data_IF_933568028903
#
_entry.id   IF_933568028903
#
_cell.length_a   1.000
_cell.length_b   1.000
_cell.length_c   1.000
_cell.angle_alpha   90.00
_cell.angle_beta   90.00
_cell.angle_gamma   90.00
#
_symmetry.space_group_name_H-M   'P 1'
#
loop_
_entity.id
_entity.type
_entity.pdbx_description
1 polymer ?
#
# COMPACT_ATOMS: atom_id res chain seq x y z
N UNK A 1 43.19 -7.37 2.46
CA UNK A 1 42.27 -8.64 2.83
C UNK A 1 41.81 -8.34 3.98
N UNK A 2 40.17 -7.82 3.98
CA UNK A 2 39.09 -8.14 5.15
C UNK A 2 38.77 -9.69 5.39
N UNK A 3 39.10 -9.95 6.63
CA UNK A 3 38.92 -11.29 6.80
C UNK A 3 36.99 -11.44 6.48
N UNK A 4 36.39 -13.17 6.94
CA UNK A 4 35.51 -12.95 6.67
C UNK A 4 34.64 -12.93 7.78
N UNK A 5 34.74 -13.04 8.87
CA UNK A 5 34.80 -12.50 10.02
C UNK A 5 34.15 -11.02 10.51
N UNK A 6 35.06 -10.32 9.57
CA UNK A 6 34.50 -8.34 9.60
C UNK A 6 33.33 -8.51 8.63
N UNK A 7 33.26 -9.16 7.48
CA UNK A 7 32.41 -9.26 6.83
C UNK A 7 30.62 -9.52 7.51
N UNK A 8 30.82 -10.57 8.62
CA UNK A 8 29.51 -10.89 8.92
C UNK A 8 29.43 -9.50 10.22
N UNK A 9 30.11 -9.24 10.80
CA UNK A 9 30.09 -8.41 11.97
C UNK A 9 29.53 -6.78 11.08
N UNK A 10 30.03 -6.40 10.14
CA UNK A 10 29.19 -5.40 9.41
C UNK A 10 28.31 -5.54 9.13
N UNK A 11 27.39 -6.61 8.52
CA UNK A 11 26.49 -7.23 8.07
C UNK A 11 25.56 -7.40 8.99
N UNK A 12 25.68 -8.03 9.93
CA UNK A 12 24.83 -8.29 11.44
C UNK A 12 24.52 -6.40 11.97
N UNK A 13 25.37 -5.66 12.27
CA UNK A 13 25.10 -4.33 12.63
C UNK A 13 24.16 -3.71 11.54
N UNK A 14 24.30 -3.57 10.40
CA UNK A 14 23.55 -3.16 9.14
C UNK A 14 22.29 -3.89 9.43
N UNK A 15 22.17 -5.41 9.64
CA UNK A 15 20.51 -5.52 9.14
C UNK A 15 19.94 -5.61 10.93
N UNK A 16 20.60 -5.00 12.00
CA UNK A 16 19.91 -4.61 13.32
C UNK A 16 18.87 -4.33 13.26
N UNK A 17 17.77 -4.53 14.09
CA UNK A 17 16.24 -4.27 13.93
C UNK A 17 16.04 -2.84 13.85
N UNK A 18 17.10 -1.57 15.05
CA UNK A 18 17.64 -0.45 14.73
C UNK A 18 17.77 0.60 13.34
N UNK A 19 18.49 -0.08 13.36
CA UNK A 19 19.17 0.27 11.59
C UNK A 19 18.02 0.32 10.90
N UNK A 20 17.37 -1.05 10.68
CA UNK A 20 15.97 -0.88 9.65
C UNK A 20 15.08 -0.18 10.09
N UNK A 21 14.59 -0.22 10.73
CA UNK A 21 13.45 1.12 11.47
C UNK A 21 14.18 2.41 11.23
N UNK A 22 15.16 2.77 11.80
CA UNK A 22 15.88 4.23 11.66
C UNK A 22 16.04 4.52 9.78
N UNK A 23 16.13 3.42 9.03
CA UNK A 23 16.35 3.15 7.77
C UNK A 23 15.20 3.27 7.34
N UNK A 24 14.48 2.87 7.09
CA UNK A 24 12.60 2.96 6.97
C UNK A 24 12.11 4.42 6.95
N UNK A 25 12.50 4.57 8.16
CA UNK A 25 11.76 6.25 8.64
C UNK A 25 12.71 7.26 8.30
N UNK A 26 14.22 7.33 7.46
CA UNK A 26 14.77 8.04 6.36
C UNK A 26 14.06 7.92 5.21
N UNK A 27 13.89 6.93 4.88
CA UNK A 27 13.40 6.64 3.25
C UNK A 27 11.62 7.45 3.07
N UNK A 28 11.25 7.37 4.50
CA UNK A 28 9.69 7.79 4.10
C UNK A 28 9.60 9.31 4.21
N UNK A 29 11.03 10.29 5.44
CA UNK A 29 10.71 11.14 5.29
C UNK A 29 11.47 11.42 3.91
N UNK A 30 12.53 11.11 3.38
CA UNK A 30 13.18 11.58 2.17
C UNK A 30 12.09 11.56 0.89
N UNK A 31 11.51 10.48 1.03
CA UNK A 31 9.93 10.45 0.12
C UNK A 31 9.46 12.09 0.54
N UNK A 32 8.96 12.23 1.38
CA UNK A 32 7.95 13.18 1.98
C UNK A 32 8.72 14.38 1.45
N UNK A 33 10.14 14.99 1.74
CA UNK A 33 10.66 16.00 0.97
C UNK A 33 10.39 15.71 -0.31
N UNK A 34 10.53 14.84 -0.83
CA UNK A 34 10.85 14.49 -2.31
C UNK A 34 9.23 15.28 -2.91
N UNK A 35 8.17 14.95 -2.20
CA UNK A 35 6.70 15.06 -2.88
C UNK A 35 6.64 16.57 -2.53
N UNK A 36 7.15 16.61 -1.42
CA UNK A 36 6.97 18.52 -0.78
C UNK A 36 7.69 19.25 -2.00
N UNK A 37 8.66 19.17 -2.12
CA UNK A 37 9.67 19.89 -2.45
C UNK A 37 9.32 20.43 -4.55
N UNK A 38 8.43 19.12 -5.08
CA UNK A 38 8.36 18.69 -6.17
C UNK A 38 7.07 18.42 -7.03
N UNK A 39 6.27 18.08 -5.83
CA UNK A 39 5.01 17.68 -6.42
C UNK A 39 4.01 18.95 -6.98
N UNK A 40 4.10 20.33 -7.14
CA UNK A 40 3.72 21.51 -7.65
C UNK A 40 4.41 21.42 -8.96
N UNK A 41 3.27 21.34 -10.13
CA UNK A 41 3.78 21.74 -11.13
C UNK A 41 4.38 22.97 -11.40
N UNK A 42 5.38 23.33 -12.41
CA UNK A 42 6.21 25.00 -12.44
C UNK A 42 5.21 25.77 -13.43
N UNK A 43 4.84 24.85 -14.35
CA UNK A 43 3.55 25.51 -15.34
C UNK A 43 2.22 25.21 -14.80
N UNK A 44 0.78 25.61 -14.83
CA UNK A 44 -0.05 25.10 -14.79
C UNK A 44 -0.85 24.31 -16.02
N UNK A 45 0.54 24.31 -17.28
CA UNK A 45 -0.22 23.16 -18.37
C UNK A 45 0.54 22.11 -18.82
N UNK A 46 1.84 22.64 -17.94
CA UNK A 46 2.95 21.40 -18.49
C UNK A 46 3.19 19.85 -17.57
N UNK A 47 2.28 19.53 -17.36
CA UNK A 47 2.07 18.49 -15.96
C UNK A 47 3.58 18.27 -15.07
N UNK A 48 3.43 17.50 -14.88
CA UNK A 48 4.67 16.96 -13.78
C UNK A 48 5.32 16.35 -15.02
N UNK A 49 7.10 16.88 -14.45
CA UNK A 49 8.15 16.56 -14.98
C UNK A 49 8.65 14.75 -14.50
N UNK A 50 9.26 14.00 -16.31
CA UNK A 50 8.99 12.42 -16.03
C UNK A 50 9.67 12.39 -14.96
N UNK A 51 11.22 12.83 -14.85
CA UNK A 51 12.08 12.73 -13.62
C UNK A 51 11.57 12.56 -11.87
N UNK A 52 10.61 13.41 -11.97
CA UNK A 52 9.84 13.14 -10.69
C UNK A 52 8.92 12.17 -10.93
N UNK A 53 8.43 11.77 -11.51
CA UNK A 53 7.43 10.82 -11.58
C UNK A 53 8.08 9.27 -11.55
N UNK A 54 9.15 9.39 -11.81
CA UNK A 54 10.11 8.13 -12.05
C UNK A 54 10.59 8.16 -10.37
N UNK A 55 11.13 9.34 -10.17
CA UNK A 55 11.60 9.54 -8.68
C UNK A 55 10.25 8.57 -7.57
N UNK A 56 9.29 9.25 -7.37
CA UNK A 56 8.23 8.81 -6.71
C UNK A 56 8.03 7.21 -6.91
N UNK A 57 8.35 6.62 -7.88
CA UNK A 57 8.01 5.65 -8.34
C UNK A 57 8.84 4.66 -8.00
N UNK A 58 10.27 5.23 -7.77
CA UNK A 58 11.44 4.57 -7.13
C UNK A 58 11.06 4.20 -5.85
N UNK A 59 10.52 5.39 -4.97
CA UNK A 59 10.40 5.38 -3.25
C UNK A 59 9.47 4.58 -3.38
N UNK A 60 8.15 4.37 -4.08
CA UNK A 60 7.14 3.14 -3.42
C UNK A 60 7.79 2.05 -4.19
N UNK A 61 8.31 1.83 -4.77
CA UNK A 61 9.00 0.22 -5.52
C UNK A 61 9.74 -0.54 -4.62
N UNK A 62 10.64 0.86 -3.95
CA UNK A 62 12.01 0.50 -3.04
C UNK A 62 11.44 0.16 -1.20
N UNK A 63 10.20 0.65 -1.09
CA UNK A 63 9.51 1.02 -0.24
C UNK A 63 8.72 -0.96 0.08
N UNK A 64 8.23 -1.07 -1.13
CA UNK A 64 7.18 -2.37 -0.96
C UNK A 64 8.42 -3.36 -0.75
N UNK A 65 9.33 -3.45 -2.00
CA UNK A 65 10.57 -4.71 -2.03
C UNK A 65 10.97 -5.09 -0.79
N UNK A 66 11.53 -3.79 0.03
CA UNK A 66 12.24 -4.31 1.04
C UNK A 66 11.17 -5.04 2.21
N UNK A 67 10.26 -4.06 2.18
CA UNK A 67 8.55 -4.47 3.21
C UNK A 67 8.38 -6.20 2.82
N UNK A 68 8.22 -6.31 1.39
CA UNK A 68 8.17 -7.94 1.00
C UNK A 68 9.13 -9.14 1.34
N UNK A 69 10.68 -8.31 1.22
CA UNK A 69 11.86 -9.24 1.44
C UNK A 69 11.98 -9.70 3.08
N UNK A 70 11.66 -8.34 3.68
CA UNK A 70 11.31 -8.68 5.57
C UNK A 70 10.14 -9.44 5.82
N UNK A 71 9.17 -9.61 5.39
CA UNK A 71 7.92 -10.84 5.75
C UNK A 71 9.03 -11.92 5.18
N UNK A 72 9.04 -11.55 3.81
CA UNK A 72 9.22 -13.40 3.63
C UNK A 72 10.90 -13.62 4.65
N UNK A 73 11.86 -12.93 5.20
CA UNK A 73 12.60 -13.17 6.83
C UNK A 73 11.69 -13.24 7.85
N UNK A 74 10.80 -12.94 8.02
CA UNK A 74 9.58 -14.13 8.91
C UNK A 74 8.82 -15.13 8.89
N UNK A 75 8.57 -15.14 7.65
CA UNK A 75 8.12 -16.24 7.50
C UNK A 75 9.05 -17.86 7.40
N UNK A 76 10.44 -17.15 6.72
CA UNK A 76 11.35 -18.11 7.05
C UNK A 76 12.01 -18.24 8.75
N UNK A 77 11.43 -17.79 9.44
CA UNK A 77 11.87 -18.06 10.71
C UNK A 77 10.86 -18.95 11.82
N UNK A 78 11.50 -19.92 12.14
CA UNK A 78 10.50 -21.02 13.06
C UNK A 78 10.41 -20.19 14.28
N UNK A 79 11.01 -18.76 14.25
CA UNK A 79 10.43 -18.03 16.13
C UNK A 79 9.23 -17.12 16.08
N UNK A 80 8.92 -16.78 15.00
CA UNK A 80 8.15 -15.66 14.91
C UNK A 80 6.63 -16.36 15.68
N UNK A 81 6.64 -15.79 16.38
CA UNK A 81 4.97 -15.40 17.22
C UNK A 81 3.53 -15.34 16.76
N UNK A 82 3.43 -14.30 15.85
CA UNK A 82 2.37 -13.99 15.21
C UNK A 82 1.91 -15.82 13.60
N UNK A 83 3.16 -16.70 13.77
CA UNK A 83 2.89 -17.34 13.07
C UNK A 83 3.28 -17.34 11.35
N UNK A 84 3.80 -18.08 11.01
CA UNK A 84 5.07 -17.86 9.72
C UNK A 84 4.06 -17.58 8.39
N UNK A 85 2.80 -18.20 8.14
CA UNK A 85 1.65 -18.20 7.39
C UNK A 85 0.78 -16.43 7.07
N UNK A 86 1.31 -16.25 8.17
CA UNK A 86 0.82 -14.71 8.15
C UNK A 86 1.70 -13.90 7.26
N UNK A 87 2.90 -13.92 7.86
CA UNK A 87 4.14 -13.09 7.00
C UNK A 87 4.28 -13.88 5.43
N UNK A 88 4.00 -15.16 5.39
CA UNK A 88 3.70 -15.43 4.15
C UNK A 88 3.30 -14.80 3.16
N UNK A 89 1.60 -14.25 3.36
CA UNK A 89 0.60 -13.96 3.40
C UNK A 89 0.64 -12.57 2.83
N UNK A 90 1.15 -11.98 3.74
CA UNK A 90 1.68 -10.35 3.82
C UNK A 90 2.62 -10.05 2.95
N UNK A 91 3.94 -11.21 2.66
CA UNK A 91 5.09 -10.90 1.84
C UNK A 91 4.66 -11.28 0.98
N UNK A 92 3.81 -11.97 0.19
CA UNK A 92 3.50 -11.94 -1.41
C UNK A 92 2.67 -10.96 -1.38
N UNK A 93 1.77 -10.01 -0.77
CA UNK A 93 0.80 -8.91 -1.04
C UNK A 93 2.05 -7.91 -1.17
N UNK A 94 2.81 -7.63 -0.31
CA UNK A 94 3.92 -6.89 -0.53
C UNK A 94 5.16 -6.89 -1.54
N UNK A 95 5.17 -8.25 -2.39
CA UNK A 95 6.01 -8.30 -3.84
C UNK A 95 5.05 -8.43 -5.06
N UNK A 96 3.86 -8.81 -4.47
CA UNK A 96 2.60 -8.36 -5.47
C UNK A 96 2.51 -6.65 -6.09
N UNK A 97 2.27 -6.41 -5.36
CA UNK A 97 2.17 -4.79 -5.02
C UNK A 97 3.28 -4.27 -5.67
N UNK A 98 4.95 -4.54 -5.30
CA UNK A 98 5.63 -4.19 -5.95
C UNK A 98 5.53 -4.57 -7.67
N UNK A 99 5.20 -6.05 -7.82
CA UNK A 99 5.01 -6.21 -9.75
C UNK A 99 3.99 -5.06 -10.26
N UNK A 100 2.97 -4.92 -9.44
CA UNK A 100 1.94 -4.23 -10.09
C UNK A 100 2.27 -2.65 -10.33
N UNK A 101 2.82 -2.21 -9.25
CA UNK A 101 3.22 -0.57 -9.42
C UNK A 101 4.55 -0.76 -10.65
N UNK A 102 5.43 -1.85 -10.78
CA UNK A 102 6.74 -1.84 -12.17
C UNK A 102 5.76 -1.63 -13.22
N UNK A 103 4.52 -2.93 -13.01
CA UNK A 103 3.47 -2.41 -14.40
C UNK A 103 3.23 -1.62 -14.97
N UNK A 104 2.36 -0.95 -13.96
CA UNK A 104 2.02 0.33 -14.12
C UNK A 104 3.00 1.46 -14.54
N UNK A 105 3.66 1.36 -13.79
CA UNK A 105 4.64 2.77 -13.86
C UNK A 105 5.27 2.12 -15.51
N UNK A 106 5.42 1.21 -16.15
CA UNK A 106 5.89 0.79 -17.47
C UNK A 106 4.70 0.83 -18.00
N UNK A 107 2.99 0.74 -18.21
CA UNK A 107 2.17 1.61 -18.99
C UNK A 107 1.45 3.31 -19.10
N UNK A 108 1.73 3.66 -17.56
CA UNK A 108 1.78 4.93 -17.79
C UNK A 108 3.00 5.70 -17.89
N UNK A 109 4.37 5.62 -17.37
CA UNK A 109 5.49 6.58 -17.55
C UNK A 109 6.23 5.99 -19.08
N UNK A 110 6.31 4.83 -19.10
CA UNK A 110 6.84 4.17 -20.42
C UNK A 110 5.94 4.46 -21.96
N UNK A 111 5.07 3.73 -21.37
CA UNK A 111 4.29 3.56 -22.40
C UNK A 111 3.23 4.81 -23.14
N UNK A 112 3.10 5.66 -22.10
CA UNK A 112 2.65 6.87 -22.56
C UNK A 112 1.13 6.61 -22.17
N UNK A 113 0.42 5.21 -21.37
CA UNK A 113 -0.79 4.88 -21.62
C UNK A 113 -2.18 5.79 -20.15
N UNK A 114 -2.99 5.83 -21.06
CA UNK A 114 -3.89 6.26 -19.66
C UNK A 114 -4.77 5.21 -19.52
N UNK A 115 -4.59 4.26 -19.00
CA UNK A 115 -5.29 2.88 -18.89
C UNK A 115 -6.40 2.98 -17.44
N UNK A 116 -7.54 3.00 -17.57
CA UNK A 116 -8.56 2.58 -16.23
C UNK A 116 -8.42 1.25 -15.68
N UNK A 117 -7.86 0.38 -16.68
CA UNK A 117 -7.34 -0.99 -16.16
C UNK A 117 -6.12 -1.27 -16.74
N UNK A 118 -4.66 -1.49 -16.22
CA UNK A 118 -3.97 -2.30 -16.65
C UNK A 118 -3.14 -3.69 -16.12
N UNK A 119 -2.30 -4.36 -16.61
CA UNK A 119 -1.86 -5.57 -16.16
C UNK A 119 -1.04 -5.55 -14.62
N UNK A 120 -1.37 -4.38 -13.86
CA UNK A 120 -0.42 -4.02 -12.91
C UNK A 120 -1.63 -4.80 -11.70
N UNK A 121 -2.71 -3.93 -12.04
CA UNK A 121 -4.30 -4.30 -11.43
C UNK A 121 -4.29 -5.90 -11.01
N UNK A 122 -3.78 -7.07 -12.15
CA UNK A 122 -3.86 -8.02 -11.53
C UNK A 122 -2.82 -8.48 -10.10
N UNK A 123 -2.12 -7.80 -10.26
CA UNK A 123 -0.85 -7.89 -8.93
C UNK A 123 -1.77 -7.11 -7.67
N UNK A 124 -2.23 -6.19 -8.34
CA UNK A 124 -3.13 -5.06 -6.77
C UNK A 124 -4.16 -5.78 -6.13
N UNK A 125 -4.79 -6.58 -6.73
CA UNK A 125 -6.07 -7.62 -6.58
C UNK A 125 -5.01 -8.87 -5.96
N UNK A 126 -4.17 -9.25 -6.26
CA UNK A 126 -3.16 -10.39 -5.32
C UNK A 126 -3.06 -9.76 -4.29
N UNK A 127 -2.26 -8.57 -3.96
CA UNK A 127 -2.10 -7.64 -2.85
C UNK A 127 -3.05 -7.74 -1.78
N UNK A 128 -4.66 -7.29 -2.30
CA UNK A 128 -5.47 -6.88 -1.11
C UNK A 128 -5.95 -8.66 -0.88
N UNK A 129 -5.91 -9.44 -1.56
CA UNK A 129 -6.47 -11.05 -1.56
C UNK A 129 -5.38 -11.34 -0.34
N UNK A 130 -4.01 -11.15 -0.37
CA UNK A 130 -3.04 -11.59 0.28
C UNK A 130 -2.80 -10.47 1.85
N UNK A 131 -2.94 -9.56 1.29
CA UNK A 131 -3.12 -8.96 2.98
C UNK A 131 -4.41 -9.20 3.69
N UNK A 132 -5.76 -9.42 2.75
CA UNK A 132 -6.95 -9.88 3.99
C UNK A 132 -6.55 -11.41 4.67
N UNK A 133 -6.29 -12.21 3.92
CA UNK A 133 -5.56 -13.43 3.99
C UNK A 133 -4.86 -13.45 5.60
N UNK A 134 -3.75 -12.64 5.29
CA UNK A 134 -2.27 -12.77 6.49
C UNK A 134 -3.13 -11.83 7.43
N UNK A 135 -4.23 -10.67 7.44
CA UNK A 135 -4.72 -9.92 8.71
C UNK A 135 -5.96 -10.92 9.17
N UNK A 136 -6.60 -11.37 8.64
CA UNK A 136 -7.49 -12.48 9.23
C UNK A 136 -6.65 -14.00 9.93
N UNK A 137 -5.92 -14.48 9.01
CA UNK A 137 -4.96 -15.44 10.12
C UNK A 137 -4.09 -14.84 10.65
N UNK A 138 -3.95 -13.59 11.09
CA UNK A 138 -3.13 -13.02 12.46
C UNK A 138 -4.36 -12.87 13.37
N UNK A 139 -5.74 -12.42 13.30
CA UNK A 139 -6.83 -12.19 13.94
C UNK A 139 -7.35 -13.42 14.71
N UNK A 140 -7.40 -14.80 13.93
CA UNK A 140 -8.47 -15.80 14.02
C UNK A 140 -7.09 -17.18 14.57
N UNK A 141 -5.96 -16.70 14.73
CA UNK A 141 -5.34 -17.02 15.78
C UNK A 141 -5.62 -17.02 17.51
N UNK A 142 -6.45 -15.77 17.92
CA UNK A 142 -6.25 -15.11 18.62
C UNK A 142 -8.06 -15.01 19.31
N UNK A 143 -8.79 -15.25 19.91
CA UNK A 143 -10.42 -15.48 20.86
C UNK A 143 -10.24 -14.14 20.48
N UNK A 144 -10.71 -13.45 19.80
CA UNK A 144 -11.01 -11.76 19.93
C UNK A 144 -12.13 -11.14 20.88
N UNK A 145 -12.12 -10.97 22.53
CA UNK A 145 -13.28 -10.71 22.75
C UNK A 145 -13.47 -9.21 23.20
N UNK A 146 -14.21 -8.23 21.92
CA UNK A 146 -14.24 -7.69 21.82
C UNK A 146 -15.45 -6.69 22.87
N UNK A 147 -15.12 -5.56 22.89
CA UNK A 147 -16.41 -4.86 23.83
C UNK A 147 -17.15 -4.54 23.12
N UNK A 148 -18.95 -4.57 23.69
CA UNK A 148 -19.84 -3.85 22.52
C UNK A 148 -19.48 -2.66 22.29
N UNK A 149 -18.50 -1.76 22.90
CA UNK A 149 -18.28 -0.67 21.99
C UNK A 149 -17.16 -0.53 20.79
N UNK A 150 -16.54 -1.59 20.72
CA UNK A 150 -15.63 -1.91 20.40
C UNK A 150 -16.38 -2.54 18.47
N UNK A 151 -17.13 -3.62 18.93
CA UNK A 151 -17.86 -3.95 17.92
C UNK A 151 -19.22 -2.72 17.24
N UNK A 152 -19.15 -1.82 18.20
CA UNK A 152 -19.75 0.11 17.42
C UNK A 152 -18.91 0.18 16.64
N UNK A 153 -17.87 0.72 16.97
CA UNK A 153 -16.43 1.32 15.97
C UNK A 153 -16.24 0.31 14.78
N UNK A 154 -16.06 -0.73 14.67
CA UNK A 154 -16.12 -1.88 13.63
C UNK A 154 -17.72 -1.47 12.51
N UNK A 155 -18.60 -1.38 13.25
CA UNK A 155 -19.72 -1.42 12.51
C UNK A 155 -19.72 0.61 11.78
N UNK A 156 -19.27 1.35 12.61
CA UNK A 156 -19.34 2.73 12.69
C UNK A 156 -18.46 2.99 10.87
N UNK A 157 -17.21 1.78 10.85
CA UNK A 157 -15.89 2.63 10.41
C UNK A 157 -16.49 1.65 8.70
N UNK A 158 -17.13 0.34 8.74
CA UNK A 158 -17.69 -0.37 7.67
C UNK A 158 -18.92 0.66 7.10
N UNK A 159 -19.73 1.28 7.67
CA UNK A 159 -21.04 2.06 7.18
C UNK A 159 -20.09 3.23 6.53
N UNK A 160 -19.05 4.08 7.48
CA UNK A 160 -18.82 5.19 6.90
C UNK A 160 -17.95 4.75 5.30
N UNK A 161 -17.04 3.70 5.53
CA UNK A 161 -16.02 3.57 4.53
C UNK A 161 -16.95 2.96 3.24
N UNK A 162 -18.59 2.45 3.68
CA UNK A 162 -19.25 2.02 2.34
C UNK A 162 -19.93 3.26 1.62
N UNK A 163 -20.47 4.47 3.04
CA UNK A 163 -20.66 5.46 2.88
C UNK A 163 -20.14 6.76 1.55
N UNK A 164 -18.74 6.12 2.24
CA UNK A 164 -17.46 7.50 1.73
C UNK A 164 -17.58 6.88 -0.21
N UNK A 165 -17.36 5.04 -0.42
CA UNK A 165 -17.27 4.47 -1.37
C UNK A 165 -18.21 5.00 -2.31
N UNK A 166 -19.13 4.93 -1.91
CA UNK A 166 -20.81 5.09 -3.02
C UNK A 166 -20.83 6.47 -3.23
N UNK A 167 -20.71 7.51 -2.62
CA UNK A 167 -20.50 9.08 -3.07
C UNK A 167 -19.16 9.13 -3.31
N UNK A 168 -18.12 8.22 -3.65
CA UNK A 168 -16.52 8.52 -4.56
C UNK A 168 -16.99 8.06 -6.17
N UNK A 169 -18.07 7.18 -6.02
CA UNK A 169 -18.24 6.38 -7.25
C UNK A 169 -19.72 7.02 -7.98
N UNK A 170 -20.59 7.96 -7.27
CA UNK A 170 -21.68 8.30 -8.15
C UNK A 170 -21.05 9.62 -8.60
N UNK A 171 -21.61 9.83 -9.95
CA UNK A 171 -21.94 10.96 -10.63
C UNK A 171 -21.93 12.42 -9.85
N UNK A 172 -20.84 13.21 -10.02
CA UNK A 172 -20.67 14.67 -8.98
C UNK A 172 -22.31 15.51 -9.30
N UNK A 173 -22.98 15.05 -9.85
CA UNK A 173 -24.18 15.94 -10.16
C UNK A 173 -25.31 15.44 -8.91
N UNK A 174 -24.97 14.72 -8.63
CA UNK A 174 -26.20 14.04 -7.50
C UNK A 174 -26.28 14.84 -6.10
N UNK A 175 -25.13 15.53 -5.64
CA UNK A 175 -24.29 16.02 -4.28
C UNK A 175 -24.31 17.86 -4.96
N UNK A 176 -24.55 17.96 -6.00
CA UNK A 176 -24.00 19.73 -6.75
C UNK A 176 -25.74 20.31 -5.75
N UNK A 177 -24.78 21.03 -4.81
CA UNK A 177 -25.64 22.11 -3.76
C UNK A 177 -26.40 23.09 -5.07
N UNK A 178 -27.55 23.65 -4.87
CA UNK A 178 -28.13 24.56 -5.32
C UNK A 178 -27.50 25.92 -5.49
N UNK A 179 -27.06 26.17 -6.25
CA UNK A 179 -26.14 27.47 -6.08
C UNK A 179 -24.62 27.67 -6.99
N UNK A 180 -24.14 26.46 -7.21
CA UNK A 180 -22.48 26.13 -8.28
C UNK A 180 -23.33 25.58 -9.74
N UNK A 181 -22.83 26.97 -10.48
CA UNK A 181 -23.43 26.64 -11.76
C UNK A 181 -21.54 26.35 -12.51
N UNK A 182 -21.64 24.92 -11.93
CA UNK A 182 -20.74 24.00 -13.08
C UNK A 182 -21.23 24.03 -14.47
N UNK A 183 -21.02 24.38 -15.14
CA UNK A 183 -21.05 24.45 -16.92
C UNK A 183 -21.59 23.11 -17.10
N UNK A 184 -22.93 23.24 -18.28
CA UNK A 184 -23.50 21.73 -18.56
C UNK A 184 -22.94 21.03 -19.16
N UNK A 185 -22.63 19.78 -18.34
CA UNK A 185 -22.28 18.12 -19.49
C UNK A 185 -23.36 17.83 -20.15
N UNK A 186 -23.77 18.26 -20.94
CA UNK A 186 -24.09 17.20 -22.09
C UNK A 186 -24.38 17.70 -23.41
N UNK A 187 -23.27 17.52 -23.79
CA UNK A 187 -23.24 16.87 -25.32
C UNK A 187 -21.64 16.75 -26.08
N UNK A 188 -20.97 15.36 -26.16
CA UNK A 188 -20.39 14.71 -26.60
C UNK A 188 -20.64 12.94 -26.70
N UNK A 189 -22.11 12.76 -27.17
CA UNK A 189 -22.29 11.41 -27.34
C UNK A 189 -22.48 11.49 -29.11
N UNK A 190 -21.46 12.12 -29.67
CA UNK A 190 -21.66 11.43 -31.22
C UNK A 190 -20.34 12.54 -31.96
N UNK A 191 -18.80 12.08 -31.33
CA UNK A 191 -17.97 12.24 -31.96
C UNK A 191 -16.55 11.69 -31.80
N UNK A 192 -16.98 10.60 -31.02
CA UNK A 192 -15.88 10.03 -31.10
C UNK A 192 -15.61 8.26 -31.83
N UNK A 193 -15.26 9.25 -33.36
CA UNK A 193 -14.56 8.37 -33.74
C UNK A 193 -13.82 9.05 -34.71
N UNK A 194 -12.78 9.86 -34.14
CA UNK A 194 -11.54 10.93 -34.44
C UNK A 194 -10.20 10.16 -33.50
N UNK A 195 -10.18 9.58 -33.84
CA UNK A 195 -8.84 8.78 -32.95
C UNK A 195 -7.55 9.76 -32.61
N UNK A 196 -7.59 10.57 -31.59
CA UNK A 196 -6.71 11.10 -31.07
C UNK A 196 -5.44 9.45 -30.53
N UNK A 197 -4.88 9.52 -31.69
CA UNK A 197 -3.46 8.99 -31.83
C UNK A 197 -2.47 9.83 -30.88
N UNK A 198 -2.64 9.21 -29.98
CA UNK A 198 -1.43 9.98 -29.26
C UNK A 198 -0.45 9.27 -29.75
N UNK A 199 1.00 9.57 -29.71
CA UNK A 199 1.81 9.75 -29.77
C UNK A 199 2.45 8.40 -29.07
N UNK A 200 1.90 7.30 -28.78
CA UNK A 200 2.32 6.13 -28.04
C UNK A 200 3.41 5.23 -28.04
N UNK A 201 4.36 5.61 -27.34
CA UNK A 201 5.41 4.25 -27.86
C UNK A 201 5.77 2.50 -28.17
N UNK A 202 3.76 2.64 -27.54
CA UNK A 202 3.33 1.39 -27.13
C UNK A 202 3.72 0.06 -28.10
N UNK A 203 4.06 -1.23 -27.95
CA UNK A 203 3.47 -2.03 -29.19
C UNK A 203 2.28 -2.42 -29.72
N UNK A 204 1.76 -3.29 -30.48
CA UNK A 204 0.67 -3.23 -30.53
C UNK A 204 -0.12 -4.37 -30.09
N UNK A 205 0.85 -5.42 -29.49
CA UNK A 205 0.47 -5.95 -28.41
C UNK A 205 -0.34 -5.52 -27.25
N UNK A 206 0.68 -4.27 -26.48
CA UNK A 206 0.37 -3.51 -25.32
C UNK A 206 -0.89 -2.66 -25.47
N UNK A 207 -1.02 -1.94 -26.52
CA UNK A 207 -2.49 -1.23 -26.99
C UNK A 207 -4.03 -2.27 -26.81
N UNK A 208 -3.68 -3.47 -27.80
CA UNK A 208 -4.78 -4.40 -27.53
C UNK A 208 -5.08 -5.10 -26.26
N UNK A 209 -3.95 -5.07 -25.64
CA UNK A 209 -4.20 -5.56 -24.30
C UNK A 209 -5.00 -5.00 -23.29
N UNK A 210 -4.60 -3.38 -23.53
CA UNK A 210 -5.39 -2.51 -22.95
C UNK A 210 -6.52 -2.38 -23.28
N UNK A 211 -7.02 -2.08 -24.73
CA UNK A 211 -8.20 -2.04 -25.00
C UNK A 211 -9.22 -3.52 -24.74
N UNK A 212 -8.66 -4.54 -24.28
CA UNK A 212 -9.06 -5.88 -24.03
C UNK A 212 -9.46 -5.81 -22.80
N UNK A 213 -8.80 -4.53 -21.49
CA UNK A 213 -8.87 -4.75 -20.22
C UNK A 213 -10.27 -3.03 -19.82
N UNK A 214 -9.98 -2.64 -20.84
CA UNK A 214 -10.65 -1.22 -20.61
C UNK A 214 -12.40 -1.78 -20.14
N UNK A 215 -13.33 -2.52 -21.02
CA UNK A 215 -14.54 -3.33 -20.20
C UNK A 215 -14.77 -3.70 -18.84
N UNK A 216 -13.89 -4.18 -18.26
CA UNK A 216 -13.20 -4.64 -16.81
C UNK A 216 -13.32 -3.40 -15.81
N UNK A 217 -12.82 -2.31 -16.61
CA UNK A 217 -12.68 -1.24 -15.45
C UNK A 217 -13.22 -1.06 -14.30
N UNK A 218 -15.15 -1.10 -14.30
CA UNK A 218 -16.11 -1.14 -13.36
C UNK A 218 -16.12 -1.82 -12.52
N UNK A 219 -15.80 -3.24 -12.74
CA UNK A 219 -15.66 -4.45 -12.27
C UNK A 219 -14.02 -4.48 -10.86
N UNK A 220 -12.82 -3.57 -11.41
CA UNK A 220 -11.77 -3.88 -10.99
C UNK A 220 -12.36 -2.46 -10.11
N UNK A 221 -12.52 -1.48 -10.35
CA UNK A 221 -12.67 -0.42 -9.34
C UNK A 221 -13.81 -0.91 -7.87
N UNK A 222 -14.80 -1.15 -8.55
CA UNK A 222 -15.59 -1.97 -7.45
C UNK A 222 -15.11 -3.06 -6.27
N UNK A 223 -13.91 -3.71 -6.84
CA UNK A 223 -13.80 -4.64 -6.31
C UNK A 223 -12.23 -4.03 -5.38
N UNK A 224 -11.84 -2.48 -5.67
CA UNK A 224 -10.52 -1.99 -4.86
C UNK A 224 -11.52 -1.04 -3.77
N UNK A 225 -12.38 -0.76 -3.99
CA UNK A 225 -13.58 -0.16 -3.07
C UNK A 225 -14.08 -1.03 -1.89
N UNK A 226 -14.16 -2.41 -2.47
CA UNK A 226 -14.97 -3.39 -1.56
C UNK A 226 -13.54 -3.91 -0.54
N UNK A 227 -12.49 -4.48 -1.25
CA UNK A 227 -11.56 -4.80 -0.35
C UNK A 227 -10.72 -3.31 0.66
N UNK A 228 -10.59 -2.17 -0.09
CA UNK A 228 -10.10 -1.43 1.30
C UNK A 228 -11.33 -1.10 2.60
N UNK A 229 -12.43 -1.36 2.14
CA UNK A 229 -13.55 -1.71 3.29
C UNK A 229 -12.94 -2.49 3.89
N UNK A 230 -13.15 -3.70 3.52
CA UNK A 230 -11.99 -4.54 4.10
C UNK A 230 -11.32 -4.84 4.92
N UNK A 231 -10.14 -4.31 4.50
CA UNK A 231 -8.97 -4.11 5.09
C UNK A 231 -8.99 -2.96 6.15
N UNK A 232 -9.76 -1.98 5.89
CA UNK A 232 -9.93 -1.18 7.17
C UNK A 232 -10.65 -1.34 8.16
N UNK A 233 -11.59 -2.15 8.06
CA UNK A 233 -12.45 -2.74 8.93
C UNK A 233 -11.19 -4.06 9.68
N UNK A 234 -10.16 -4.43 9.21
CA UNK A 234 -9.59 -5.55 9.74
C UNK A 234 -8.42 -4.86 10.05
N UNK A 235 -7.99 -3.96 9.88
CA UNK A 235 -6.83 -2.92 10.69
C UNK A 235 -7.29 -1.96 12.12
N UNK A 236 -8.40 -2.05 11.80
CA UNK A 236 -8.89 -1.59 13.03
C UNK A 236 -9.36 -2.42 13.88
N UNK A 237 -9.98 -3.52 13.27
CA UNK A 237 -10.03 -4.99 14.60
C UNK A 237 -8.50 -5.33 14.82
N UNK A 238 -7.41 -5.08 14.09
CA UNK A 238 -6.10 -5.63 14.64
C UNK A 238 -5.78 -4.67 15.70
N UNK A 239 -6.24 -3.44 15.77
CA UNK A 239 -5.65 -2.38 16.49
C UNK A 239 -6.45 -2.13 17.74
N UNK A 240 -8.00 -2.62 17.83
CA UNK A 240 -8.52 -2.71 19.21
C UNK A 240 -8.21 -4.21 19.84
N UNK A 241 -7.86 -5.38 18.83
CA UNK A 241 -7.41 -6.59 19.37
C UNK A 241 -5.86 -6.14 19.93
N UNK A 242 -5.23 -5.48 19.65
CA UNK A 242 -3.74 -5.58 20.46
C UNK A 242 -3.88 -4.34 21.11
N UNK A 243 -4.59 -3.65 21.75
CA UNK A 243 -4.81 -2.50 22.05
C UNK A 243 -3.76 -2.64 23.75
N UNK A 244 -2.42 -2.67 23.70
CA UNK A 244 -1.83 -2.14 24.67
C UNK A 244 -1.02 -3.44 25.56
N UNK A 245 0.32 -3.51 24.62
CA UNK A 245 1.21 -4.47 24.95
C UNK A 245 2.57 -4.02 24.00
N UNK A 246 3.72 -5.21 24.55
CA UNK A 246 4.82 -4.89 23.54
C UNK A 246 4.64 -5.82 22.06
N UNK A 247 3.88 -6.69 21.88
CA UNK A 247 3.85 -7.58 20.81
C UNK A 247 2.49 -7.07 20.01
N UNK A 248 1.92 -5.38 20.55
CA UNK A 248 1.03 -5.09 19.66
C UNK A 248 1.49 -3.52 18.93
N UNK A 249 2.94 -3.64 19.30
CA UNK A 249 3.74 -2.42 18.45
C UNK A 249 3.96 -2.70 16.22
N UNK A 250 4.06 -4.78 16.29
CA UNK A 250 4.44 -4.81 15.34
C UNK A 250 2.94 -4.73 14.24
N UNK A 251 1.51 -5.02 15.66
CA UNK A 251 0.43 -4.68 14.49
C UNK A 251 -0.21 -3.15 14.47
N UNK A 252 0.02 -2.43 15.23
CA UNK A 252 -0.04 -0.85 14.82
C UNK A 252 0.66 -0.56 13.60
N UNK A 253 1.79 -0.40 13.31
CA UNK A 253 2.53 -0.41 11.97
C UNK A 253 1.61 -0.77 11.19
N UNK A 254 1.46 -2.30 11.38
CA UNK A 254 0.69 -2.82 10.63
C UNK A 254 -0.81 -2.34 9.73
N UNK A 255 -1.20 -2.09 10.83
CA UNK A 255 -2.80 -1.56 10.64
C UNK A 255 -2.21 -0.17 10.20
N UNK A 256 -1.34 0.90 10.50
CA UNK A 256 -1.14 2.18 10.18
C UNK A 256 -0.61 2.13 8.52
N UNK A 257 0.01 1.16 8.16
CA UNK A 257 0.18 0.67 6.64
C UNK A 257 -1.46 0.62 6.39
N UNK A 258 -1.98 -0.46 6.93
CA UNK A 258 -2.88 -0.14 6.13
C UNK A 258 -3.89 0.86 5.62
N UNK A 259 -4.20 2.26 6.72
CA UNK A 259 -4.54 3.24 6.71
C UNK A 259 -4.05 4.37 5.89
N UNK A 260 -2.73 4.11 6.07
CA UNK A 260 -1.94 4.47 4.30
C UNK A 260 -2.30 4.08 3.20
N UNK A 261 -2.37 3.07 2.74
CA UNK A 261 -2.56 2.86 1.91
C UNK A 261 -4.08 2.80 1.47
N UNK A 262 -5.14 2.86 2.46
CA UNK A 262 -6.60 2.95 2.00
C UNK A 262 -6.72 4.98 2.06
N UNK A 263 -5.27 6.14 2.60
CA UNK A 263 -5.35 6.90 2.53
C UNK A 263 -5.58 7.71 1.23
N UNK A 264 -4.06 6.87 0.30
CA UNK A 264 -3.66 6.94 -0.86
C UNK A 264 -4.65 6.45 -2.15
N UNK A 265 -5.24 5.10 -2.18
CA UNK A 265 -6.46 4.36 -2.53
C UNK A 265 -7.72 5.88 -2.94
N UNK A 266 -8.28 5.87 -1.98
CA UNK A 266 -9.45 7.32 -1.99
C UNK A 266 -9.03 8.57 -2.77
N UNK A 267 -7.67 8.69 -1.77
CA UNK A 267 -7.23 10.07 -2.79
C UNK A 267 -6.92 9.46 -4.42
N UNK A 268 -6.08 8.71 -4.93
CA UNK A 268 -5.77 8.45 -5.91
C UNK A 268 -7.48 8.69 -7.01
N UNK A 269 -8.50 7.50 -6.24
CA UNK A 269 -9.83 7.62 -7.05
C UNK A 269 -11.01 8.95 -6.81
N UNK A 270 -10.12 9.65 -6.00
CA UNK A 270 -10.97 10.79 -5.87
C UNK A 270 -10.42 12.09 -6.68
N UNK A 271 -9.03 11.56 -6.91
CA UNK A 271 -8.01 12.80 -8.13
C UNK A 271 -8.72 12.37 -9.50
N UNK A 272 -8.47 10.95 -9.48
CA UNK A 272 -9.16 10.46 -11.25
C UNK A 272 -10.85 10.70 -11.58
N UNK A 273 -11.45 10.84 -10.65
CA UNK A 273 -13.11 11.00 -10.54
C UNK A 273 -13.33 12.62 -10.74
N UNK A 274 -12.64 13.31 -9.95
CA UNK A 274 -12.96 14.89 -9.82
C UNK A 274 -12.11 15.95 -10.44
N UNK A 275 -10.58 15.60 -10.23
CA UNK A 275 -9.79 16.64 -11.14
C UNK A 275 -9.46 16.55 -12.53
N UNK A 276 -9.92 17.72 -12.66
CA UNK A 276 -9.54 17.40 -14.09
C UNK A 276 -8.01 17.62 -14.43
N UNK A 277 -7.89 16.95 -16.07
CA UNK A 277 -6.04 16.59 -16.15
C UNK A 277 -5.39 16.13 -14.50
N UNK A 278 -5.54 15.06 -14.25
CA UNK A 278 -4.99 14.40 -13.00
C UNK A 278 -4.12 13.40 -13.77
N UNK A 279 -3.01 14.03 -12.93
CA UNK A 279 -1.30 13.25 -12.95
C UNK A 279 -0.63 12.86 -11.88
N UNK A 280 0.06 11.15 -11.62
CA UNK A 280 0.18 10.83 -10.65
C UNK A 280 1.54 11.41 -10.05
N UNK A 281 1.71 11.53 -9.02
CA UNK A 281 3.24 11.88 -8.25
C UNK A 281 2.72 12.96 -7.61
N UNK A 282 1.15 13.61 -7.18
CA UNK A 282 0.53 14.61 -6.09
C UNK A 282 0.65 14.32 -4.91
N UNK A 283 0.69 15.04 -3.71
CA UNK A 283 1.46 15.32 -2.67
C UNK A 283 0.79 13.94 -1.54
N UNK A 284 -0.22 13.30 -1.92
CA UNK A 284 -0.89 12.61 -0.89
C UNK A 284 -0.54 10.88 -1.53
N UNK A 285 -0.04 10.93 -2.98
CA UNK A 285 0.21 9.41 -2.61
C UNK A 285 2.01 9.03 -2.44
N UNK A 286 2.23 10.28 -1.51
CA UNK A 286 3.49 9.91 -0.86
C UNK A 286 3.28 8.31 0.50
N UNK A 287 1.93 8.56 0.75
CA UNK A 287 1.04 7.24 1.41
C UNK A 287 1.04 6.34 1.34
N UNK A 288 1.27 5.78 -0.58
CA UNK A 288 1.91 4.34 -1.08
C UNK A 288 3.33 4.26 -0.47
N UNK A 289 4.09 5.14 -0.09
CA UNK A 289 5.63 4.94 0.09
C UNK A 289 5.06 4.43 1.71
N UNK A 290 4.19 5.34 2.36
CA UNK A 290 4.37 5.07 3.59
C UNK A 290 3.55 3.68 4.24
N UNK A 291 2.87 3.24 3.31
CA UNK A 291 2.44 1.82 3.37
C UNK A 291 3.08 0.68 3.53
N UNK A 292 3.70 0.92 2.19
CA UNK A 292 5.04 -0.10 2.01
C UNK A 292 6.08 -0.16 3.41
N UNK A 293 7.00 1.59 3.73
CA UNK A 293 7.64 1.32 4.63
C UNK A 293 6.83 1.43 6.19
N UNK A 294 5.91 1.34 6.56
CA UNK A 294 5.16 0.83 7.71
C UNK A 294 4.79 -0.85 7.70
N UNK A 295 4.43 -1.35 6.78
CA UNK A 295 4.54 -3.06 6.53
C UNK A 295 5.84 -3.22 6.76
N UNK A 296 7.26 -2.82 6.56
CA UNK A 296 8.43 -3.55 6.38
C UNK A 296 9.01 -3.09 8.16
N UNK A 297 8.37 -1.95 8.71
CA UNK A 297 8.69 -1.62 10.51
C UNK A 297 7.88 -2.94 11.05
N UNK A 298 6.96 -2.90 10.84
CA UNK A 298 5.94 -3.97 11.48
C UNK A 298 6.73 -5.52 11.02
N UNK A 299 7.01 -5.90 10.15
CA UNK A 299 7.72 -6.83 10.25
C UNK A 299 9.10 -6.76 11.07
N UNK A 300 9.87 -6.27 10.79
CA UNK A 300 11.01 -5.74 11.72
C UNK A 300 11.03 -5.51 13.23
N UNK A 301 9.91 -5.41 13.69
CA UNK A 301 9.35 -4.95 15.04
C UNK A 301 8.49 -6.61 15.34
N UNK A 302 8.28 -7.29 14.67
CA UNK A 302 7.81 -8.94 15.31
C UNK A 302 8.99 -10.04 15.30
N UNK A 303 10.03 -9.39 14.02
CA UNK A 303 11.48 -10.36 14.21
C UNK A 303 11.65 -9.64 15.46
N UNK A 304 12.18 -9.19 15.85
CA UNK A 304 12.70 -8.14 17.11
C UNK A 304 12.27 -8.95 18.42
N UNK A 305 10.78 -8.77 18.49
CA UNK A 305 9.90 -9.33 19.57
C UNK A 305 10.22 -10.84 20.11
N UNK A 306 10.42 -11.31 18.83
CA UNK A 306 9.94 -13.27 18.41
C UNK A 306 11.44 -13.77 19.00
N UNK A 307 12.32 -13.18 18.21
CA UNK A 307 13.58 -13.40 18.51
C UNK A 307 14.39 -12.74 19.98
N UNK A 308 13.77 -12.05 20.44
CA UNK A 308 14.21 -11.54 21.93
C UNK A 308 13.63 -12.00 22.99
N UNK A 309 12.35 -12.72 23.18
CA UNK A 309 11.87 -13.14 24.30
C UNK A 309 12.89 -14.67 24.21
N UNK A 310 13.37 -15.69 23.35
CA UNK A 310 13.64 -16.58 23.45
C UNK A 310 15.08 -16.56 23.91
N UNK A 311 15.93 -15.46 23.91
CA UNK A 311 17.12 -15.10 24.33
C UNK A 311 17.04 -15.45 25.87
N UNK A 312 16.44 -14.67 26.46
CA UNK A 312 16.11 -14.18 27.81
C UNK A 312 15.92 -15.89 28.83
N UNK A 313 14.97 -16.80 28.18
CA UNK A 313 14.67 -17.41 28.73
C UNK A 313 15.92 -18.80 28.74
N UNK A 314 16.61 -18.73 27.74
CA UNK A 314 17.98 -19.52 28.12
C UNK A 314 19.49 -19.03 28.74
N UNK A 315 19.57 -17.86 29.19
CA UNK A 315 20.44 -17.54 30.25
C UNK A 315 19.81 -17.66 32.02
N UNK A 316 18.60 -18.32 31.88
CA UNK A 316 18.28 -18.52 33.48
C UNK A 316 18.40 -19.96 33.54
N UNK A 317 18.39 -20.77 32.34
CA UNK A 317 18.81 -22.45 33.05
C UNK A 317 20.26 -23.19 33.30
N UNK A 318 20.98 -21.64 33.76
CA UNK A 318 22.18 -22.44 33.43
C UNK A 318 23.30 -21.99 34.79
N UNK A 319 22.34 -21.73 35.43
CA UNK A 319 23.24 -21.30 37.33
C UNK A 319 23.03 -22.06 38.24
N UNK A 320 23.01 -23.89 37.89
CA UNK A 320 22.30 -24.09 39.48
C UNK A 320 23.16 -25.76 39.19
N UNK A 321 23.99 -26.16 39.48
CA UNK A 321 24.91 -26.96 39.19
C UNK A 321 26.67 -26.66 39.44
N UNK A 322 26.95 -26.49 40.85
CA UNK A 322 28.69 -26.75 41.83
C UNK A 322 28.08 -26.04 42.84
#
# INVERSE_FOLDING_TARGET
MRTTSDKLSTSQFLLSAQNLVVGSISWAVFALLFFLLFSVPQEAKAGLPLWYSIGTLIFELAAFLIAGLLCFRNWRSNQIVSGRNVWLAIGIGMIAYFLGSVMFGLWELYWQLEPDVSLGDLFYAVTYIALTVGMVLAVSSRKLNLEPWQWGVLLGIAVFGVAFAVWLSSPADLFSFPGTESAPATAEVAETAAETAVDTNAPQLIVAIDDFLKPFSNYVSLFYVVMDVILLILATALLLAFWGGRFSQSWRMIAAATFSLYIADMWFKYAETRVMDYQSGSLLEVFWVFSGVLFGIGAVLEYDISTRSRSRGRRRGGGGGD
#
